data_IF_203151003705
#
_entry.id   IF_203151003705
#
_cell.length_a   1.000
_cell.length_b   1.000
_cell.length_c   1.000
_cell.angle_alpha   90.00
_cell.angle_beta   90.00
_cell.angle_gamma   90.00
#
_symmetry.space_group_name_H-M   'P 1'
#
loop_
_entity.id
_entity.type
_entity.pdbx_description
1 polymer ?
#
# COMPACT_ATOMS: atom_id res chain seq x y z
N UNK A 1 34.98 32.01 10.65
CA UNK A 1 34.64 32.28 8.64
C UNK A 1 33.82 31.37 8.84
N UNK A 2 32.07 31.98 8.05
CA UNK A 2 31.09 31.06 7.96
C UNK A 2 31.06 30.82 6.61
N UNK A 3 31.33 29.33 6.09
CA UNK A 3 31.58 29.36 4.88
C UNK A 3 29.46 28.81 4.48
N UNK A 4 29.17 29.81 4.16
CA UNK A 4 27.81 29.67 3.43
C UNK A 4 27.65 29.54 2.18
N UNK A 5 27.65 28.13 2.09
CA UNK A 5 27.49 27.03 0.99
C UNK A 5 26.12 27.02 0.69
N UNK A 6 25.17 28.25 -0.30
CA UNK A 6 24.27 28.07 -0.70
C UNK A 6 24.10 27.28 -2.19
N UNK A 7 23.93 26.11 -1.84
CA UNK A 7 23.73 25.71 -3.29
C UNK A 7 22.16 24.96 -3.10
N UNK A 8 21.21 25.88 -3.84
CA UNK A 8 19.87 25.08 -4.01
C UNK A 8 20.21 24.04 -5.23
N UNK A 9 20.38 23.00 -4.35
CA UNK A 9 20.18 22.06 -6.04
C UNK A 9 18.84 21.27 -5.73
N UNK A 10 18.27 21.60 -6.55
CA UNK A 10 16.94 20.98 -7.19
C UNK A 10 16.89 19.72 -6.89
N UNK A 11 17.89 19.16 -7.28
CA UNK A 11 17.86 18.00 -7.63
C UNK A 11 17.64 16.81 -6.21
N UNK A 12 18.38 17.56 -5.27
CA UNK A 12 18.08 17.66 -3.63
C UNK A 12 17.02 17.23 -2.64
N UNK A 13 16.49 18.38 -3.08
CA UNK A 13 15.02 19.15 -2.37
C UNK A 13 14.04 18.13 -3.46
N UNK A 14 14.33 17.48 -5.25
CA UNK A 14 13.38 16.40 -5.54
C UNK A 14 13.68 14.64 -4.08
N UNK A 15 15.02 14.60 -4.21
CA UNK A 15 15.02 13.64 -3.53
C UNK A 15 14.91 13.81 -1.87
N UNK A 16 14.90 14.42 -1.28
CA UNK A 16 14.31 14.51 0.08
C UNK A 16 12.39 14.61 -0.12
N UNK A 17 11.95 15.24 -1.04
CA UNK A 17 10.53 15.30 -1.06
C UNK A 17 10.21 13.47 -1.08
N UNK A 18 10.85 13.00 -1.89
CA UNK A 18 10.57 11.72 -2.16
C UNK A 18 11.16 10.45 -0.51
N UNK A 19 11.58 11.01 0.64
CA UNK A 19 11.51 10.06 1.33
C UNK A 19 10.61 10.86 2.65
N UNK A 20 10.19 11.81 2.87
CA UNK A 20 9.21 12.10 3.32
C UNK A 20 8.02 11.36 3.17
N UNK A 21 7.55 11.43 1.51
CA UNK A 21 6.21 10.71 0.99
C UNK A 21 6.30 9.14 0.90
N UNK A 22 6.90 8.63 0.91
CA UNK A 22 7.96 7.39 1.27
C UNK A 22 7.32 7.04 2.84
N UNK A 23 8.14 8.03 4.03
CA UNK A 23 7.94 7.88 5.27
C UNK A 23 6.53 7.67 5.65
N UNK A 24 5.52 8.83 5.12
CA UNK A 24 3.95 9.05 4.91
C UNK A 24 3.22 7.50 4.59
N UNK A 25 3.44 7.11 3.68
CA UNK A 25 2.99 6.00 3.05
C UNK A 25 2.87 4.80 3.82
N UNK A 26 4.49 4.32 4.66
CA UNK A 26 4.91 3.30 4.65
C UNK A 26 4.30 3.28 6.19
N UNK A 27 3.89 4.34 7.47
CA UNK A 27 4.44 5.00 8.51
C UNK A 27 2.58 5.13 8.80
N UNK A 28 1.48 5.46 7.65
CA UNK A 28 0.29 5.93 8.35
C UNK A 28 -0.34 4.87 7.50
N UNK A 29 -1.98 5.05 7.73
CA UNK A 29 -2.69 4.12 7.20
C UNK A 29 -3.44 3.22 8.26
N UNK A 30 -5.05 2.94 8.23
CA UNK A 30 -5.47 1.64 9.35
C UNK A 30 -4.49 0.93 9.43
N UNK A 31 -4.21 -0.39 9.03
CA UNK A 31 -3.44 -1.25 10.03
C UNK A 31 -2.23 -0.48 11.09
N UNK A 32 -1.75 0.02 10.40
CA UNK A 32 -0.41 0.81 10.67
C UNK A 32 -1.12 1.83 12.62
N UNK A 33 -1.76 2.43 12.60
CA UNK A 33 -2.90 2.92 13.36
C UNK A 33 -3.65 2.03 14.38
N UNK A 34 -4.35 0.98 13.91
CA UNK A 34 -4.75 -0.32 14.69
C UNK A 34 -4.03 -1.30 15.23
N UNK A 35 -2.68 -1.50 14.81
CA UNK A 35 -1.34 -2.19 15.27
C UNK A 35 -1.87 -3.43 14.65
N UNK A 36 -2.51 -3.60 13.33
CA UNK A 36 -2.52 -4.90 12.63
C UNK A 36 -1.23 -5.38 12.20
N UNK A 37 -1.12 -6.86 12.23
CA UNK A 37 0.42 -7.46 11.61
C UNK A 37 -0.38 -8.86 10.72
N UNK A 38 0.74 -9.09 9.71
CA UNK A 38 0.54 -10.59 9.22
C UNK A 38 0.14 -11.54 10.10
N UNK A 39 0.24 -11.19 11.78
CA UNK A 39 -0.42 -12.72 12.56
C UNK A 39 -1.73 -12.45 12.63
N UNK A 40 -2.40 -11.20 12.71
CA UNK A 40 -3.58 -11.09 12.84
C UNK A 40 -4.49 -11.27 11.85
N UNK A 41 -4.53 -11.60 10.94
CA UNK A 41 -5.02 -11.77 9.66
C UNK A 41 -5.38 -13.01 9.02
N UNK A 42 -6.44 -13.89 8.23
CA UNK A 42 -6.17 -14.59 7.60
C UNK A 42 -5.13 -14.36 6.36
N UNK A 43 -4.08 -15.94 6.50
CA UNK A 43 -3.11 -15.35 5.67
C UNK A 43 -3.64 -16.34 4.34
N UNK A 44 -4.90 -16.55 4.13
CA UNK A 44 -4.97 -16.81 2.48
C UNK A 44 -5.36 -15.36 2.26
N UNK A 45 -6.63 -14.45 2.68
CA UNK A 45 -6.78 -13.19 2.14
C UNK A 45 -5.86 -12.56 1.94
N UNK A 46 -4.57 -12.29 2.93
CA UNK A 46 -3.58 -11.47 3.00
C UNK A 46 -3.03 -12.07 1.63
N UNK A 47 -2.91 -13.38 1.29
CA UNK A 47 -2.28 -14.03 0.04
C UNK A 47 -2.51 -13.33 -0.75
N UNK A 48 -4.41 -13.20 -1.15
CA UNK A 48 -4.82 -12.92 -2.15
C UNK A 48 -4.61 -11.68 -2.26
N UNK A 49 -4.73 -10.92 -1.60
CA UNK A 49 -4.32 -9.23 -1.38
C UNK A 49 -3.28 -9.37 -1.96
N UNK A 50 -2.28 -9.55 -1.68
CA UNK A 50 -0.51 -9.32 -2.21
C UNK A 50 -0.68 -9.81 -3.94
N UNK A 51 -1.14 -10.74 -3.72
CA UNK A 51 -1.69 -10.77 -5.86
C UNK A 51 -2.10 -9.52 -6.42
N UNK A 52 -3.42 -9.64 -6.08
CA UNK A 52 -4.16 -8.09 -6.19
C UNK A 52 -3.21 -6.97 -6.37
N UNK A 53 -3.00 -6.81 -5.56
CA UNK A 53 -2.32 -5.59 -5.37
C UNK A 53 -0.64 -5.10 -6.19
N UNK A 54 -0.81 -6.24 -6.55
CA UNK A 54 0.56 -6.46 -7.69
C UNK A 54 -0.13 -5.82 -9.03
N UNK A 55 -1.06 -6.20 -9.26
CA UNK A 55 -1.43 -4.83 -10.55
C UNK A 55 -1.57 -3.26 -10.27
N UNK A 56 -1.03 -2.96 -9.30
CA UNK A 56 -0.64 -1.55 -8.77
C UNK A 56 0.64 -1.07 -8.50
N UNK A 57 1.03 -2.07 -7.70
CA UNK A 57 2.93 -1.91 -7.80
C UNK A 57 3.48 -3.46 -7.90
N UNK A 58 5.06 -3.65 -8.51
CA UNK A 58 5.88 -4.18 -7.91
C UNK A 58 6.54 -4.59 -7.07
N UNK A 59 6.04 -3.89 -5.51
CA UNK A 59 6.77 -4.47 -4.57
C UNK A 59 6.33 -4.70 -3.63
N UNK A 60 6.75 -6.22 -3.22
CA UNK A 60 6.12 -7.08 -2.52
C UNK A 60 5.44 -6.41 -0.97
N UNK A 61 5.88 -5.40 -0.33
CA UNK A 61 6.32 -4.61 0.84
C UNK A 61 5.00 -3.70 0.83
N UNK A 62 4.94 -3.04 -0.50
CA UNK A 62 3.66 -2.07 -0.94
C UNK A 62 2.55 -3.03 -0.90
N UNK A 63 2.61 -3.98 -1.54
CA UNK A 63 1.26 -4.88 -1.77
C UNK A 63 0.68 -5.23 -0.63
N UNK A 64 1.87 -5.92 0.25
CA UNK A 64 1.70 -6.27 1.70
C UNK A 64 0.86 -5.22 2.25
N UNK A 65 1.30 -4.04 2.54
CA UNK A 65 1.04 -2.89 3.27
C UNK A 65 -0.49 -2.29 2.86
N UNK A 66 -0.78 -2.57 1.80
CA UNK A 66 -1.93 -2.14 0.86
C UNK A 66 -3.19 -2.98 1.66
N UNK A 67 -2.79 -4.28 1.41
CA UNK A 67 -3.72 -5.40 1.91
C UNK A 67 -4.46 -5.92 2.99
N UNK A 68 -2.73 -5.24 4.06
CA UNK A 68 -3.25 -5.21 5.62
C UNK A 68 -4.18 -3.86 6.14
N UNK A 69 -4.51 -2.59 5.10
CA UNK A 69 -4.98 -1.53 5.39
C UNK A 69 -6.51 -2.19 4.78
N UNK A 70 -6.60 -2.66 4.00
CA UNK A 70 -7.88 -3.33 3.72
C UNK A 70 -8.35 -4.69 4.50
N UNK A 71 -7.62 -5.26 5.03
CA UNK A 71 -7.62 -6.28 6.19
C UNK A 71 -7.91 -5.84 7.51
N UNK A 72 -7.78 -4.64 8.14
CA UNK A 72 -7.87 -3.79 9.09
C UNK A 72 -9.78 -3.36 9.08
N UNK A 73 -9.77 -3.02 7.87
CA UNK A 73 -11.37 -2.72 7.78
C UNK A 73 -12.48 -4.10 8.11
N UNK A 74 -12.11 -4.75 6.96
CA UNK A 74 -12.87 -6.03 6.42
C UNK A 74 -11.78 -7.23 6.72
N UNK A 75 -12.04 -8.16 7.17
CA UNK A 75 -11.60 -9.81 7.65
C UNK A 75 -11.20 -10.44 6.11
N UNK A 76 -12.34 -10.46 5.44
CA UNK A 76 -12.85 -11.35 4.10
C UNK A 76 -12.96 -9.95 3.06
N UNK A 77 -12.39 -8.76 2.83
CA UNK A 77 -12.02 -7.55 1.71
C UNK A 77 -11.92 -8.92 0.41
N UNK A 78 -11.10 -9.44 -0.12
CA UNK A 78 -10.41 -9.71 -0.37
C UNK A 78 -11.39 -10.86 -1.44
N UNK A 79 -11.86 -11.78 -0.77
CA UNK A 79 -12.88 -12.19 -0.74
C UNK A 79 -14.24 -11.67 -1.83
N UNK A 80 -14.49 -10.43 -1.11
CA UNK A 80 -15.67 -9.43 -1.68
C UNK A 80 -14.92 -8.90 -2.85
N UNK A 81 -14.46 -8.29 -3.10
CA UNK A 81 -13.30 -7.88 -3.70
C UNK A 81 -13.67 -8.89 -5.45
N UNK A 82 -13.02 -9.74 -5.31
CA UNK A 82 -12.96 -11.15 -6.29
C UNK A 82 -14.81 -11.36 -6.74
N UNK A 83 -15.46 -11.49 -5.84
CA UNK A 83 -16.87 -11.84 -6.02
C UNK A 83 -17.31 -10.52 -7.07
N UNK A 84 -17.36 -9.36 -6.58
CA UNK A 84 -17.37 -7.58 -6.93
C UNK A 84 -17.18 -7.88 -8.59
N UNK A 85 -15.76 -7.94 -8.64
CA UNK A 85 -14.89 -7.97 -10.07
C UNK A 85 -15.58 -9.24 -10.80
N UNK A 86 -15.84 -10.61 -10.53
CA UNK A 86 -15.94 -11.09 -11.49
C UNK A 86 -17.68 -10.85 -12.11
N UNK A 87 -19.19 -10.78 -11.19
CA UNK A 87 -19.81 -9.79 -11.18
C UNK A 87 -19.70 -9.28 -12.00
N UNK A 88 -19.07 -8.06 -12.51
CA UNK A 88 -18.86 -6.79 -12.86
C UNK A 88 -18.18 -7.11 -14.79
N UNK A 89 -17.27 -8.24 -14.12
CA UNK A 89 -16.83 -8.98 -15.53
C UNK A 89 -18.16 -9.76 -16.40
N UNK A 90 -19.01 -10.57 -16.11
CA UNK A 90 -19.99 -10.61 -16.50
C UNK A 90 -21.17 -10.21 -17.07
N UNK A 91 -21.07 -8.88 -16.48
CA UNK A 91 -22.41 -7.60 -16.72
C UNK A 91 -21.23 -6.69 -17.95
N UNK A 92 -20.26 -6.61 -18.66
CA UNK A 92 -19.47 -6.65 -19.38
C UNK A 92 -19.65 -7.14 -20.65
N UNK A 93 -19.89 -8.73 -20.53
CA UNK A 93 -20.36 -9.59 -21.64
C UNK A 93 -19.04 -9.90 -22.08
N UNK A 94 -17.69 -10.20 -20.73
CA UNK A 94 -16.77 -11.16 -21.06
C UNK A 94 -16.76 -12.62 -20.44
#
# INVERSE_FOLDING_TARGET
MKFKIFLEDDSINESINNVDFVDEFINKGRAKEEGVTEDDVDPKELKMGIEVEYEHTSNREIAKRIALDHLSELKDYYTRLKKMEEDGKKEQGD
#
